data_IF_540553065479
#
_entry.id   IF_540553065479
#
_cell.length_a   1.000
_cell.length_b   1.000
_cell.length_c   1.000
_cell.angle_alpha   90.00
_cell.angle_beta   90.00
_cell.angle_gamma   90.00
#
_symmetry.space_group_name_H-M   'P 1'
#
loop_
_entity.id
_entity.type
_entity.pdbx_description
1 polymer ?
#
# COMPACT_ATOMS: atom_id res chain seq x y z
N UNK A 1 20.82 -7.94 -9.71
CA UNK A 1 19.97 -6.52 -10.59
C UNK A 1 19.09 -6.58 -9.80
N UNK A 2 18.72 -5.66 -8.82
CA UNK A 2 17.45 -4.78 -8.40
C UNK A 2 16.66 -4.24 -9.29
N UNK A 3 16.24 -4.67 -9.81
CA UNK A 3 15.07 -3.79 -10.87
C UNK A 3 14.69 -3.28 -10.01
N UNK A 4 14.35 -1.59 -9.56
CA UNK A 4 13.27 -1.08 -9.27
C UNK A 4 12.15 -1.23 -11.08
N UNK A 5 10.64 -1.04 -10.05
CA UNK A 5 9.17 -1.70 -10.63
C UNK A 5 9.34 -2.84 -11.48
N UNK A 6 8.31 -3.28 -11.36
CA UNK A 6 8.16 -4.91 -12.74
C UNK A 6 7.25 -4.21 -13.70
N UNK A 7 7.08 -4.43 -14.71
CA UNK A 7 6.22 -4.18 -15.86
C UNK A 7 5.09 -5.38 -16.24
N UNK A 8 4.26 -4.67 -15.67
CA UNK A 8 2.66 -5.96 -15.68
C UNK A 8 2.11 -5.46 -16.84
N UNK A 9 1.41 -6.59 -17.28
CA UNK A 9 0.47 -5.83 -18.76
C UNK A 9 -0.82 -6.34 -17.97
N UNK A 10 -1.52 -5.11 -18.01
CA UNK A 10 -2.93 -4.85 -17.90
C UNK A 10 -3.65 -5.32 -18.83
N UNK A 11 -4.72 -5.09 -18.30
CA UNK A 11 -5.99 -5.08 -19.57
C UNK A 11 -6.14 -3.93 -20.49
N UNK A 12 -5.85 -3.38 -20.57
CA UNK A 12 -5.55 -2.15 -21.70
C UNK A 12 -4.28 -1.75 -21.84
N UNK A 13 -3.35 -1.13 -20.99
CA UNK A 13 -2.32 -1.40 -21.07
C UNK A 13 -1.00 -1.52 -19.97
N UNK A 14 0.06 -1.73 -20.46
CA UNK A 14 1.43 -2.14 -19.61
C UNK A 14 1.50 -0.81 -18.35
N UNK A 15 1.78 -1.12 -17.86
CA UNK A 15 2.01 -0.63 -16.08
C UNK A 15 3.19 -0.95 -15.88
N UNK A 16 3.80 -0.01 -14.86
CA UNK A 16 4.87 -0.01 -14.09
C UNK A 16 4.34 -0.44 -12.49
N UNK A 17 4.85 -0.98 -11.82
CA UNK A 17 4.31 -1.47 -10.23
C UNK A 17 5.35 -1.82 -10.00
N UNK A 18 5.52 -1.22 -8.91
CA UNK A 18 6.54 -0.87 -7.31
C UNK A 18 7.52 -2.07 -7.17
N UNK A 19 6.21 -3.19 -6.61
CA UNK A 19 6.02 -4.26 -6.05
C UNK A 19 5.30 -5.03 -6.45
N UNK A 20 5.97 -6.42 -7.22
CA UNK A 20 5.34 -7.62 -8.03
C UNK A 20 5.79 -8.79 -7.44
N UNK A 21 5.05 -9.59 -6.91
CA UNK A 21 4.92 -11.04 -6.34
C UNK A 21 4.64 -11.80 -7.28
N UNK A 22 5.14 -12.74 -8.02
CA UNK A 22 5.09 -13.96 -9.08
C UNK A 22 5.14 -15.05 -8.47
N UNK A 23 4.43 -16.47 -8.93
CA UNK A 23 4.18 -17.37 -8.45
C UNK A 23 4.92 -18.47 -9.87
N UNK A 24 5.57 -19.25 -10.13
CA UNK A 24 5.65 -20.01 -11.18
C UNK A 24 4.47 -20.83 -11.65
N UNK A 25 4.41 -21.32 -12.66
CA UNK A 25 2.99 -21.27 -13.22
C UNK A 25 1.86 -20.73 -12.73
N UNK A 26 1.57 -19.78 -11.97
CA UNK A 26 0.38 -18.95 -11.87
C UNK A 26 0.48 -17.71 -12.15
N UNK A 27 1.47 -17.33 -12.17
CA UNK A 27 1.86 -15.61 -12.68
C UNK A 27 1.96 -14.17 -11.16
N UNK A 28 1.48 -13.58 -11.76
CA UNK A 28 0.98 -11.93 -10.34
C UNK A 28 0.21 -12.81 -9.29
N UNK A 29 0.26 -12.79 -8.42
CA UNK A 29 -0.16 -12.81 -7.04
C UNK A 29 -0.61 -11.92 -6.15
N UNK A 30 0.45 -10.84 -6.37
CA UNK A 30 0.27 -9.68 -4.97
C UNK A 30 1.42 -8.75 -5.84
N UNK A 31 0.73 -7.44 -5.46
CA UNK A 31 1.19 -6.52 -5.79
C UNK A 31 0.96 -5.10 -5.25
N UNK A 32 1.98 -4.17 -5.10
CA UNK A 32 1.73 -2.95 -4.17
C UNK A 32 2.62 -1.44 -5.37
N UNK A 33 1.64 -1.17 -5.72
CA UNK A 33 2.23 0.29 -6.21
C UNK A 33 2.03 1.33 -4.96
N UNK A 34 3.16 2.07 -5.18
CA UNK A 34 3.54 3.20 -3.93
C UNK A 34 3.88 4.74 -4.90
N UNK A 35 2.89 5.57 -4.16
CA UNK A 35 2.85 6.85 -4.49
C UNK A 35 2.91 7.83 -3.45
N UNK A 36 4.27 9.15 -3.83
CA UNK A 36 4.38 9.64 -2.55
C UNK A 36 4.12 11.32 -3.37
N UNK A 37 3.58 12.04 -2.40
CA UNK A 37 3.04 13.58 -2.86
C UNK A 37 3.89 14.54 -1.98
N UNK A 38 4.96 15.31 -2.69
CA UNK A 38 5.66 16.09 -1.97
C UNK A 38 5.49 17.89 -1.45
N UNK A 39 3.94 18.00 -2.50
CA UNK A 39 3.37 19.29 -2.63
C UNK A 39 2.07 19.01 -3.66
N UNK A 40 1.66 19.97 -3.79
CA UNK A 40 0.45 20.15 -4.60
C UNK A 40 -0.84 19.61 -4.46
N UNK A 41 -1.69 19.89 -3.34
CA UNK A 41 -3.30 19.45 -3.03
C UNK A 41 -4.15 19.74 -4.07
N UNK A 42 -3.93 20.85 -4.77
CA UNK A 42 -4.72 20.92 -5.96
C UNK A 42 -4.62 19.77 -7.00
N UNK A 43 -3.51 19.09 -7.04
CA UNK A 43 -3.79 17.56 -8.04
C UNK A 43 -4.44 16.36 -7.47
N UNK A 44 -4.73 16.22 -6.05
CA UNK A 44 -5.38 14.90 -5.53
C UNK A 44 -6.59 14.75 -6.71
N UNK A 45 -7.22 15.33 -7.30
CA UNK A 45 -8.50 14.84 -7.75
C UNK A 45 -7.23 13.91 -9.19
N UNK A 46 -6.75 14.81 -9.91
CA UNK A 46 -6.21 13.93 -10.90
C UNK A 46 -5.48 13.02 -10.48
N UNK A 47 -4.87 12.96 -9.29
CA UNK A 47 -4.00 11.44 -8.58
C UNK A 47 -5.30 10.18 -8.19
N UNK A 48 -6.45 10.71 -7.61
CA UNK A 48 -7.24 9.86 -7.63
C UNK A 48 -7.74 9.04 -8.87
N UNK A 49 -8.02 9.91 -10.07
CA UNK A 49 -8.29 9.09 -11.44
C UNK A 49 -7.14 8.50 -12.11
N UNK A 50 -6.25 8.98 -11.49
CA UNK A 50 -5.13 7.85 -12.00
C UNK A 50 -4.99 6.56 -11.22
N UNK A 51 -4.98 6.90 -10.01
CA UNK A 51 -5.19 5.74 -9.04
C UNK A 51 -6.69 4.68 -9.34
N UNK A 52 -7.69 5.18 -10.07
CA UNK A 52 -9.04 4.34 -10.16
C UNK A 52 -8.15 3.49 -11.95
N UNK A 53 -7.85 4.13 -12.06
CA UNK A 53 -7.18 3.89 -13.49
C UNK A 53 -6.21 2.66 -13.58
N UNK A 54 -5.57 3.16 -12.74
CA UNK A 54 -4.44 1.85 -12.43
C UNK A 54 -4.60 0.74 -12.08
N UNK A 55 -6.20 0.64 -10.71
CA UNK A 55 -6.57 -0.76 -10.54
C UNK A 55 -7.33 -1.24 -11.54
N UNK A 56 -8.10 -0.44 -12.05
CA UNK A 56 -9.08 -1.14 -13.02
C UNK A 56 -8.26 -1.64 -14.34
N UNK A 57 -7.41 -1.28 -14.74
CA UNK A 57 -6.18 -1.79 -15.53
C UNK A 57 -5.84 -3.15 -15.12
N UNK A 58 -5.15 -2.85 -13.68
CA UNK A 58 -4.17 -4.15 -13.54
C UNK A 58 -5.60 -5.31 -12.83
N UNK A 59 -6.50 -4.72 -12.64
CA UNK A 59 -7.40 -5.92 -12.38
C UNK A 59 -8.10 -6.61 -13.63
N UNK A 60 -8.25 -6.06 -14.68
CA UNK A 60 -8.49 -6.39 -15.71
C UNK A 60 -7.61 -7.58 -16.38
N UNK A 61 -6.54 -7.27 -16.17
CA UNK A 61 -5.76 -8.48 -16.51
C UNK A 61 -5.32 -9.43 -15.62
N UNK A 62 -4.94 -9.49 -14.56
CA UNK A 62 -5.03 -10.25 -13.34
C UNK A 62 -6.42 -10.09 -12.30
N UNK A 63 -7.19 -10.53 -12.48
CA UNK A 63 -8.44 -10.57 -11.78
C UNK A 63 -8.55 -11.16 -10.18
N UNK A 64 -7.69 -12.22 -10.10
CA UNK A 64 -6.93 -12.42 -8.76
C UNK A 64 -5.99 -12.12 -8.10
N UNK A 65 -5.62 -10.98 -9.28
CA UNK A 65 -4.61 -10.33 -8.23
C UNK A 65 -4.59 -9.73 -6.66
N UNK A 66 -3.68 -9.59 -5.59
CA UNK A 66 -4.35 -8.99 -4.12
C UNK A 66 -3.42 -7.92 -4.65
N UNK A 67 -4.14 -6.99 -4.93
CA UNK A 67 -3.29 -5.51 -5.03
C UNK A 67 -3.84 -4.13 -3.95
N UNK A 68 -2.26 -3.87 -3.76
CA UNK A 68 -2.04 -2.46 -2.58
C UNK A 68 -1.73 -1.26 -3.37
N UNK A 69 -2.47 -0.32 -2.50
CA UNK A 69 -2.52 1.09 -2.75
C UNK A 69 -1.52 1.65 -1.90
N UNK A 70 -0.33 2.24 -2.09
CA UNK A 70 0.08 2.87 -0.73
C UNK A 70 0.62 4.61 -0.72
N UNK A 71 -0.23 4.96 -0.39
CA UNK A 71 -0.08 6.88 -0.15
C UNK A 71 0.72 7.44 0.94
N UNK A 72 2.03 8.05 0.50
CA UNK A 72 2.91 8.57 1.14
C UNK A 72 2.44 10.34 0.87
N UNK A 73 2.64 11.15 1.83
CA UNK A 73 2.11 12.86 1.72
C UNK A 73 3.43 13.21 2.94
N UNK A 74 3.85 14.77 2.64
CA UNK A 74 4.44 15.05 3.17
C UNK A 74 3.49 15.95 3.95
N UNK A 75 4.14 16.16 5.32
CA UNK A 75 3.32 17.08 6.60
C UNK A 75 3.97 18.82 6.28
N UNK A 76 3.83 19.16 4.90
CA UNK A 76 3.88 20.77 4.76
C UNK A 76 2.40 21.26 5.90
N UNK A 77 3.07 21.63 6.84
CA UNK A 77 2.27 22.58 7.78
C UNK A 77 2.14 24.01 7.03
N UNK A 78 1.37 24.85 7.60
CA UNK A 78 1.24 26.29 6.85
C UNK A 78 2.33 26.90 7.59
N UNK A 79 3.13 28.26 7.21
CA UNK A 79 3.72 28.48 7.59
C UNK A 79 4.75 29.25 6.12
N UNK A 80 5.76 30.53 6.76
CA UNK A 80 5.99 31.25 6.26
C UNK A 80 7.02 30.63 5.22
N UNK A 81 7.03 30.59 3.93
CA UNK A 81 7.61 29.82 2.75
C UNK A 81 6.85 28.92 1.87
N UNK A 82 6.20 28.00 2.68
CA UNK A 82 5.02 27.15 2.24
C UNK A 82 4.23 27.64 1.32
N UNK A 83 4.01 26.86 -0.33
CA UNK A 83 2.89 27.83 -1.03
C UNK A 83 1.34 27.48 -0.73
N UNK A 84 0.25 27.75 -0.47
CA UNK A 84 -0.89 27.61 -0.20
C UNK A 84 -1.40 26.49 -0.66
N UNK A 85 -0.99 26.07 -2.00
CA UNK A 85 -0.71 24.84 -2.66
C UNK A 85 -0.43 23.63 -2.18
N UNK A 86 0.33 23.60 -1.42
CA UNK A 86 1.22 23.04 -0.69
C UNK A 86 0.93 22.55 0.30
N UNK A 87 0.22 23.21 1.47
CA UNK A 87 -0.08 23.22 2.60
C UNK A 87 -1.21 21.76 2.81
N UNK A 88 -0.81 21.20 3.00
CA UNK A 88 -1.17 19.63 4.08
C UNK A 88 -2.15 19.52 5.54
N UNK A 89 -1.16 20.73 5.97
CA UNK A 89 -1.57 20.51 7.22
C UNK A 89 -1.60 21.88 7.67
N UNK A 90 -3.00 22.37 8.15
CA UNK A 90 -3.00 24.18 9.02
C UNK A 90 -2.76 24.19 10.09
N UNK A 91 -2.39 25.49 10.14
CA UNK A 91 -2.04 26.23 11.62
C UNK A 91 -2.57 25.20 12.89
N UNK A 92 -3.44 24.88 12.64
CA UNK A 92 -4.51 24.34 14.05
C UNK A 92 -3.40 22.60 14.16
N UNK A 93 -2.96 22.51 13.17
CA UNK A 93 -2.09 21.12 13.24
C UNK A 93 -3.17 19.90 12.18
N UNK A 94 -4.40 20.36 12.12
CA UNK A 94 -5.52 19.61 11.24
C UNK A 94 -4.97 19.26 9.70
N UNK A 95 -5.38 18.46 9.04
CA UNK A 95 -5.30 18.13 7.87
C UNK A 95 -6.08 19.51 6.81
N UNK A 96 -5.80 19.49 5.55
CA UNK A 96 -6.90 20.95 4.85
C UNK A 96 -7.81 19.76 4.15
N UNK A 97 -8.88 20.48 3.95
CA UNK A 97 -10.04 20.05 3.56
C UNK A 97 -9.87 18.62 2.16
N UNK A 98 -8.81 19.78 1.38
CA UNK A 98 -8.56 18.62 0.20
C UNK A 98 -7.97 17.67 -0.12
N UNK A 99 -6.96 17.07 1.54
CA UNK A 99 -6.79 15.72 2.39
C UNK A 99 -7.87 15.27 2.84
N UNK A 100 -8.59 15.81 3.78
CA UNK A 100 -9.54 15.13 4.28
C UNK A 100 -10.22 14.78 3.05
N UNK A 101 -11.10 15.22 1.96
CA UNK A 101 -11.62 15.08 0.77
C UNK A 101 -11.15 13.41 0.18
N UNK A 102 -9.85 13.72 0.11
CA UNK A 102 -9.17 12.68 -0.68
C UNK A 102 -8.67 11.07 0.69
N UNK A 103 -9.17 11.30 1.40
CA UNK A 103 -8.93 10.30 2.42
C UNK A 103 -9.86 9.61 2.18
N UNK A 104 -11.39 10.07 1.98
CA UNK A 104 -12.63 9.99 2.18
C UNK A 104 -12.86 8.70 0.87
N UNK A 105 -12.32 9.82 -0.34
CA UNK A 105 -12.53 9.34 -1.83
C UNK A 105 -11.61 7.52 -1.32
N UNK A 106 -10.11 7.78 -1.52
CA UNK A 106 -9.52 6.63 -1.11
C UNK A 106 -10.12 5.59 0.14
N UNK A 107 -11.07 5.82 1.17
CA UNK A 107 -11.79 4.64 1.90
C UNK A 107 -12.99 4.22 1.23
N UNK A 108 -13.16 4.67 -0.24
CA UNK A 108 -14.08 4.23 -0.87
C UNK A 108 -14.06 2.82 -1.98
N UNK A 109 -12.30 3.26 -2.07
CA UNK A 109 -11.84 2.61 -3.04
C UNK A 109 -10.99 1.07 -2.59
N UNK A 110 -11.35 1.40 -1.35
CA UNK A 110 -10.39 -0.26 -0.65
C UNK A 110 -11.48 -1.47 -0.22
N UNK A 111 -10.88 -2.43 0.39
CA UNK A 111 -11.85 -3.80 0.44
C UNK A 111 -12.39 -4.51 -0.36
N UNK A 112 -11.64 -4.63 -1.75
CA UNK A 112 -12.16 -5.77 -2.44
C UNK A 112 -11.96 -7.18 -2.02
N UNK A 113 -12.68 -7.65 -1.82
CA UNK A 113 -12.85 -9.18 -1.72
C UNK A 113 -12.49 -10.55 -2.41
N UNK A 114 -12.79 -9.95 -3.69
CA UNK A 114 -12.45 -11.07 -5.03
C UNK A 114 -12.85 -10.52 -6.10
N UNK A 115 -12.75 -11.53 -7.01
CA UNK A 115 -13.02 -11.38 -8.53
C UNK A 115 -14.41 -10.87 -9.10
N UNK A 116 -15.46 -11.22 -8.29
CA UNK A 116 -17.19 -10.66 -8.66
C UNK A 116 -17.00 -8.95 -7.23
N UNK A 117 -16.38 -8.76 -6.91
CA UNK A 117 -16.32 -7.18 -6.53
C UNK A 117 -15.94 -6.09 -7.68
N UNK A 118 -16.18 -4.70 -7.57
CA UNK A 118 -15.72 -3.74 -8.68
C UNK A 118 -13.80 -4.18 -9.22
N UNK A 119 -13.61 -4.14 -10.22
CA UNK A 119 -12.21 -3.99 -10.50
C UNK A 119 -11.52 -2.91 -9.90
N UNK A 120 -12.34 -1.53 -9.94
CA UNK A 120 -11.94 -0.62 -9.38
C UNK A 120 -11.64 -0.17 -8.10
N UNK A 121 -11.17 -1.16 -7.70
CA UNK A 121 -11.24 -0.97 -5.69
C UNK A 121 -9.88 -2.23 -5.67
N UNK A 122 -9.47 -1.83 -4.52
CA UNK A 122 -7.96 -2.60 -4.28
C UNK A 122 -8.36 -3.40 -2.74
N UNK A 123 -7.98 -4.35 -2.80
CA UNK A 123 -7.67 -5.47 -1.55
C UNK A 123 -7.27 -4.64 -0.17
N UNK A 124 -6.28 -3.43 -0.53
CA UNK A 124 -5.60 -2.70 0.68
C UNK A 124 -5.35 -1.70 -0.04
N UNK A 125 -5.82 -0.49 0.96
CA UNK A 125 -5.16 0.86 0.44
C UNK A 125 -4.00 1.42 1.99
N UNK A 126 -3.67 2.31 1.88
CA UNK A 126 -2.41 2.76 3.12
C UNK A 126 -2.64 4.12 2.90
N UNK A 127 -2.60 5.15 3.71
CA UNK A 127 -2.64 6.40 3.10
C UNK A 127 -1.62 7.16 4.46
N UNK A 128 -0.73 7.75 4.80
CA UNK A 128 0.47 8.09 5.93
C UNK A 128 0.68 9.47 5.53
N UNK A 129 1.17 10.49 6.44
CA UNK A 129 1.56 11.47 6.77
C UNK A 129 2.94 11.59 7.30
N UNK A 130 4.02 12.23 6.64
CA UNK A 130 5.39 11.96 6.94
C UNK A 130 5.94 13.42 7.48
N UNK A 131 6.44 13.36 8.44
CA UNK A 131 7.34 14.52 8.92
C UNK A 131 8.39 15.26 8.02
N UNK A 132 8.87 16.11 8.05
CA UNK A 132 9.98 16.39 6.99
C UNK A 132 10.59 17.58 7.32
N UNK A 133 10.71 17.77 8.17
CA UNK A 133 11.41 18.59 9.25
C UNK A 133 11.35 18.23 10.78
N UNK A 134 12.63 18.95 11.18
CA UNK A 134 12.94 18.72 12.80
C UNK A 134 13.39 17.12 13.13
N UNK A 135 13.10 17.35 14.32
CA UNK A 135 13.76 15.80 15.32
C UNK A 135 13.12 14.69 14.40
N UNK A 136 11.42 15.25 14.14
CA UNK A 136 10.61 13.53 13.56
C UNK A 136 10.77 13.31 12.73
N UNK A 137 11.78 13.89 11.56
CA UNK A 137 12.15 14.39 10.30
C UNK A 137 12.10 12.53 9.50
N UNK A 138 11.16 12.26 9.20
CA UNK A 138 11.06 10.41 8.52
C UNK A 138 10.03 9.76 8.97
N UNK A 139 9.59 10.22 10.31
CA UNK A 139 8.60 9.46 11.06
C UNK A 139 7.00 10.02 10.48
N UNK A 140 6.19 9.46 10.62
CA UNK A 140 5.31 9.22 10.31
C UNK A 140 4.05 10.21 11.48
N UNK A 141 3.53 11.05 10.99
CA UNK A 141 2.62 12.26 11.71
C UNK A 141 1.78 11.29 12.63
N UNK A 142 1.72 10.91 13.64
CA UNK A 142 0.91 10.41 14.72
C UNK A 142 -0.23 10.80 14.83
N UNK A 143 -1.05 10.02 14.85
CA UNK A 143 -2.89 10.39 14.90
C UNK A 143 -3.59 11.42 13.60
N UNK A 144 -2.58 11.50 12.43
CA UNK A 144 -3.05 12.12 11.62
C UNK A 144 -4.30 11.49 10.95
N UNK A 145 -4.43 9.94 10.64
CA UNK A 145 -5.97 9.15 10.58
C UNK A 145 -5.77 8.70 11.90
N UNK A 146 -7.98 8.45 12.11
CA UNK A 146 -8.04 7.74 12.95
C UNK A 146 -7.83 5.94 12.77
N UNK A 147 -7.01 5.72 14.39
CA UNK A 147 -7.12 4.02 14.36
C UNK A 147 -7.65 3.05 13.77
N UNK A 148 -9.30 3.52 13.64
CA UNK A 148 -10.16 2.47 13.34
C UNK A 148 -10.32 3.17 11.39
N UNK A 149 -9.70 4.05 10.94
CA UNK A 149 -9.46 4.34 9.70
C UNK A 149 -9.20 2.69 8.64
N UNK A 150 -10.16 2.89 7.88
CA UNK A 150 -9.72 1.22 6.91
C UNK A 150 -8.63 1.52 5.58
N UNK A 151 -8.02 2.60 6.02
CA UNK A 151 -6.93 2.86 5.02
C UNK A 151 -5.87 3.18 5.86
N UNK A 152 -5.66 2.84 7.13
CA UNK A 152 -4.60 3.35 8.25
C UNK A 152 -3.40 2.40 7.78
N UNK A 153 -2.20 2.76 7.86
CA UNK A 153 -0.72 2.48 7.33
C UNK A 153 -0.54 1.19 8.02
N UNK A 154 -0.74 0.83 9.24
CA UNK A 154 -0.72 -0.49 9.88
C UNK A 154 -1.47 -1.59 10.05
N UNK A 155 -2.50 -1.20 8.85
CA UNK A 155 -3.38 -2.00 8.32
C UNK A 155 -3.40 -3.26 7.54
N UNK A 156 -2.24 -2.20 6.42
CA UNK A 156 -2.06 -2.08 5.25
C UNK A 156 -1.59 -4.04 4.72
N UNK A 157 -0.50 -4.37 5.66
CA UNK A 157 0.20 -5.78 5.36
C UNK A 157 -0.83 -6.55 5.56
N UNK A 158 -1.39 -6.71 6.82
CA UNK A 158 -2.25 -7.78 7.57
C UNK A 158 -3.07 -7.80 6.48
N UNK A 159 -3.79 -6.86 5.96
CA UNK A 159 -5.00 -6.76 5.29
C UNK A 159 -4.44 -7.31 3.70
N UNK A 160 -3.20 -7.29 3.27
CA UNK A 160 -2.67 -7.64 2.08
C UNK A 160 -2.74 -9.53 2.22
N UNK A 161 -1.98 -9.42 3.21
CA UNK A 161 -1.89 -10.90 3.59
C UNK A 161 -2.77 -11.53 3.61
N UNK A 162 -3.74 -11.53 4.65
CA UNK A 162 -5.23 -12.00 4.58
C UNK A 162 -5.80 -12.08 3.53
N UNK A 163 -6.18 -11.34 2.13
CA UNK A 163 -6.66 -11.46 1.49
C UNK A 163 -5.57 -12.41 0.48
N UNK A 164 -4.69 -12.40 0.52
CA UNK A 164 -3.49 -13.57 -0.48
C UNK A 164 -4.07 -14.89 0.28
N UNK A 165 -4.29 -15.04 1.67
CA UNK A 165 -4.36 -16.35 1.90
C UNK A 165 -5.66 -17.45 1.57
N UNK A 166 -6.68 -16.03 2.06
CA UNK A 166 -7.96 -16.66 1.66
C UNK A 166 -7.84 -16.84 0.34
N UNK A 167 -7.40 -16.12 -0.71
CA UNK A 167 -7.56 -16.41 -2.38
C UNK A 167 -6.45 -17.71 -2.71
N UNK A 168 -5.02 -17.77 -2.34
CA UNK A 168 -4.27 -18.59 -2.88
C UNK A 168 -3.91 -20.00 -1.84
N UNK A 169 -4.76 -19.54 -0.68
CA UNK A 169 -3.82 -21.01 0.17
C UNK A 169 -5.47 -21.70 0.49
N UNK A 170 -6.45 -20.80 0.99
CA UNK A 170 -7.78 -21.10 1.45
C UNK A 170 -8.67 -22.00 0.61
N UNK A 171 -8.64 -20.56 -0.51
CA UNK A 171 -9.96 -20.90 -1.54
C UNK A 171 -9.30 -22.29 -2.65
N UNK A 172 -7.61 -22.22 -3.08
CA UNK A 172 -7.18 -23.10 -3.55
C UNK A 172 -6.34 -24.21 -3.26
N UNK A 173 -6.87 -25.18 -2.13
CA UNK A 173 -5.98 -26.05 -1.41
C UNK A 173 -4.92 -26.99 -2.40
N UNK A 174 -5.17 -27.11 -3.38
CA UNK A 174 -4.26 -27.38 -4.48
C UNK A 174 -3.39 -27.10 -4.57
N UNK A 175 -3.17 -25.68 -4.94
CA UNK A 175 -2.38 -24.70 -5.20
C UNK A 175 -1.04 -24.61 -3.84
N UNK A 176 -1.77 -24.65 -2.45
CA UNK A 176 -1.72 -24.38 -0.96
C UNK A 176 0.15 -24.54 -0.78
N UNK A 177 0.49 -25.81 -1.86
CA UNK A 177 1.91 -26.13 -1.51
C UNK A 177 2.75 -25.66 -2.18
N UNK A 178 2.51 -24.33 -3.43
CA UNK A 178 3.05 -23.46 -4.07
C UNK A 178 3.13 -22.13 -3.57
N UNK A 179 1.75 -21.91 -2.86
CA UNK A 179 1.33 -20.65 -2.82
C UNK A 179 1.62 -20.14 -0.88
N UNK A 180 1.34 -21.07 -0.17
CA UNK A 180 1.64 -20.94 1.31
C UNK A 180 2.88 -19.87 1.51
N UNK A 181 2.49 -18.98 2.30
CA UNK A 181 3.78 -17.89 2.31
C UNK A 181 4.50 -18.76 3.30
N UNK A 182 6.16 -18.24 3.03
CA UNK A 182 7.38 -19.02 3.56
C UNK A 182 7.58 -18.52 5.09
N UNK A 183 8.26 -19.48 5.89
CA UNK A 183 8.34 -19.46 7.15
C UNK A 183 9.71 -19.82 7.76
N UNK A 184 10.36 -18.54 8.32
CA UNK A 184 11.80 -19.10 8.75
C UNK A 184 11.98 -20.52 9.54
N UNK A 185 12.68 -20.80 9.28
CA UNK A 185 13.12 -21.98 10.28
C UNK A 185 13.39 -21.48 11.94
N UNK A 186 13.28 -22.05 12.52
CA UNK A 186 13.88 -22.04 14.31
C UNK A 186 14.94 -21.59 14.40
N UNK A 187 15.63 -22.47 13.51
CA UNK A 187 17.24 -22.76 13.44
C UNK A 187 17.90 -22.20 12.32
N UNK A 188 17.02 -21.27 11.91
CA UNK A 188 17.84 -20.26 10.26
C UNK A 188 18.67 -19.65 10.86
N UNK A 189 19.89 -19.34 10.63
CA UNK A 189 21.08 -18.73 10.87
C UNK A 189 20.74 -16.89 10.89
N UNK A 190 19.87 -16.57 9.80
CA UNK A 190 19.16 -15.59 9.90
C UNK A 190 18.71 -14.92 11.28
N UNK A 191 18.33 -15.98 11.76
CA UNK A 191 17.79 -15.43 13.12
C UNK A 191 18.45 -15.34 14.39
N UNK A 192 19.79 -15.55 14.02
CA UNK A 192 21.24 -15.75 14.87
C UNK A 192 21.99 -14.49 14.69
N UNK A 193 21.72 -13.90 13.81
CA UNK A 193 22.60 -12.50 13.42
C UNK A 193 22.23 -11.56 14.41
N UNK A 194 22.73 -10.13 14.80
CA UNK A 194 23.00 -9.66 15.89
C UNK A 194 21.71 -8.11 15.57
N UNK A 195 21.96 -8.65 13.92
CA UNK A 195 20.50 -7.27 12.99
C UNK A 195 18.89 -7.25 13.36
N UNK A 196 18.55 -8.66 13.50
CA UNK A 196 17.16 -9.01 13.21
C UNK A 196 16.51 -8.89 14.94
N UNK A 197 17.07 -8.17 16.05
CA UNK A 197 16.57 -8.01 16.87
C UNK A 197 16.02 -6.13 16.95
N UNK A 198 16.30 -5.73 15.47
CA UNK A 198 15.71 -4.31 15.20
C UNK A 198 14.96 -4.81 14.04
N UNK A 199 14.27 -5.88 13.99
CA UNK A 199 12.56 -5.98 12.88
C UNK A 199 11.82 -5.10 13.63
N UNK A 200 10.78 -4.25 13.17
CA UNK A 200 9.57 -3.55 13.12
C UNK A 200 8.48 -4.96 13.24
N UNK A 201 8.65 -5.89 12.73
CA UNK A 201 8.05 -6.62 12.33
C UNK A 201 8.06 -7.55 12.89
N UNK A 202 7.10 -8.99 13.25
CA UNK A 202 7.20 -10.43 14.04
C UNK A 202 7.72 -11.01 13.26
N UNK A 203 9.02 -12.00 13.58
CA UNK A 203 9.00 -13.01 12.45
C UNK A 203 8.53 -14.08 12.28
N UNK A 204 7.77 -14.44 11.43
CA UNK A 204 6.92 -15.52 10.96
C UNK A 204 8.21 -16.99 10.81
N UNK A 205 8.48 -17.91 12.37
CA UNK A 205 8.63 -18.86 12.61
C UNK A 205 7.88 -19.72 12.33
N UNK A 206 8.02 -20.96 11.85
CA UNK A 206 7.56 -22.43 11.36
C UNK A 206 8.17 -23.38 11.99
N UNK A 207 6.93 -23.98 12.85
CA UNK A 207 6.93 -25.60 13.78
C UNK A 207 6.72 -26.58 12.63
#
# INVERSE_FOLDING_TARGET
>A
MTRSEATVLGGLKTKNVDIVVTKPGIGPVLAVSCKGMTGAVRNLTNRLEETIGECTNIHIGYPTLVFGYLFLMRANREGRGVASTDVVVDRSGRPVEGVVRFHQALSAMTGRLGVRNDASRYEAIAMAMIEVSGRHSGELVADFLASDSSIHFERFFDTLYRRYDERYVVSAPQLARRTRRLEWSVDSPALKADGLQALDYGIRIGG
#
